data_IF_171106484199
#
_entry.id   IF_171106484199
#
_cell.length_a   1.000
_cell.length_b   1.000
_cell.length_c   1.000
_cell.angle_alpha   90.00
_cell.angle_beta   90.00
_cell.angle_gamma   90.00
#
_symmetry.space_group_name_H-M   'P 1'
#
loop_
_entity.id
_entity.type
_entity.pdbx_description
1 polymer ?
#
# COMPACT_ATOMS: atom_id res chain seq x y z
N UNK A 1 3.09 -18.05 10.99
CA UNK A 1 4.67 -17.43 11.81
C UNK A 1 4.21 -15.84 11.41
N UNK A 2 3.93 -14.97 12.20
CA UNK A 2 3.77 -13.65 11.98
C UNK A 2 5.23 -13.05 12.32
N UNK A 3 5.87 -12.26 11.47
CA UNK A 3 6.89 -11.65 11.78
C UNK A 3 6.76 -10.67 13.10
N UNK A 4 8.08 -9.71 13.55
CA UNK A 4 7.72 -9.00 14.90
C UNK A 4 6.86 -7.96 14.43
N UNK A 5 6.53 -7.59 13.70
CA UNK A 5 5.38 -6.27 13.45
C UNK A 5 4.30 -7.06 12.94
N UNK A 6 3.11 -7.78 13.33
CA UNK A 6 2.47 -8.98 12.87
C UNK A 6 1.72 -8.93 11.69
N UNK A 7 2.38 -8.83 10.55
CA UNK A 7 2.28 -8.75 9.20
C UNK A 7 2.61 -10.30 9.06
N UNK A 8 1.67 -11.15 8.49
CA UNK A 8 1.88 -12.23 7.80
C UNK A 8 2.81 -12.10 6.29
N UNK A 9 4.14 -12.79 6.71
CA UNK A 9 5.39 -12.94 5.82
C UNK A 9 4.98 -11.86 4.14
N UNK A 10 5.93 -10.97 4.35
CA UNK A 10 5.59 -10.41 3.16
C UNK A 10 7.34 -10.17 2.69
N UNK A 11 6.88 -11.08 0.88
CA UNK A 11 7.79 -11.29 0.21
C UNK A 11 7.90 -10.37 -0.81
N UNK A 12 9.46 -10.34 -1.63
CA UNK A 12 8.80 -9.23 -2.52
C UNK A 12 9.63 -9.97 -4.05
N UNK A 13 8.89 -10.41 -5.09
CA UNK A 13 9.57 -10.74 -6.13
C UNK A 13 10.01 -9.99 -6.82
N UNK A 14 10.89 -10.06 -7.68
CA UNK A 14 11.30 -9.11 -8.90
C UNK A 14 13.24 -9.28 -9.22
N UNK A 15 13.33 -8.48 -10.05
CA UNK A 15 15.14 -8.20 -10.16
C UNK A 15 15.51 -7.97 -9.34
N UNK A 16 16.79 -8.46 -8.78
CA UNK A 16 17.52 -7.94 -7.17
C UNK A 16 17.33 -6.65 -6.96
N UNK A 17 17.96 -5.53 -7.85
CA UNK A 17 17.79 -4.07 -7.57
C UNK A 17 16.08 -3.44 -6.84
N UNK A 18 15.45 -3.94 -8.18
CA UNK A 18 13.84 -3.77 -8.37
C UNK A 18 13.21 -4.20 -6.87
N UNK A 19 13.60 -5.48 -6.38
CA UNK A 19 12.89 -5.75 -5.47
C UNK A 19 13.39 -5.30 -4.38
N UNK A 20 14.82 -5.00 -4.20
CA UNK A 20 14.92 -4.09 -2.75
C UNK A 20 14.48 -2.87 -2.79
N UNK A 21 14.40 -2.14 -4.36
CA UNK A 21 13.12 -0.86 -3.99
C UNK A 21 12.51 -0.87 -3.66
N UNK A 22 11.20 -1.99 -4.20
CA UNK A 22 10.33 -2.16 -3.75
C UNK A 22 9.92 -2.66 -2.34
N UNK A 23 10.81 -3.18 -1.34
CA UNK A 23 10.82 -3.51 -0.59
C UNK A 23 10.94 -2.15 0.90
N UNK A 24 11.85 -1.26 0.15
CA UNK A 24 12.41 -0.15 1.21
C UNK A 24 10.69 1.13 1.01
N UNK A 25 10.46 1.29 -0.30
CA UNK A 25 9.40 1.57 -0.65
C UNK A 25 8.14 0.76 0.00
N UNK A 26 7.87 -0.05 -0.05
CA UNK A 26 6.73 -0.90 1.13
C UNK A 26 6.62 -0.40 2.29
N UNK A 27 8.20 -0.47 3.04
CA UNK A 27 8.16 -0.29 4.09
C UNK A 27 8.18 1.15 4.63
N UNK A 28 8.70 2.42 3.85
CA UNK A 28 8.13 3.49 4.10
C UNK A 28 6.30 3.60 3.95
N UNK A 29 5.33 2.94 2.72
CA UNK A 29 4.39 3.38 2.61
C UNK A 29 3.71 2.66 3.78
N UNK A 30 3.74 1.17 4.02
CA UNK A 30 3.48 0.33 5.07
C UNK A 30 3.07 1.35 6.77
N UNK A 31 4.11 1.95 7.30
CA UNK A 31 4.48 2.85 8.49
C UNK A 31 3.63 4.15 8.27
N UNK A 32 3.59 4.61 6.96
CA UNK A 32 2.61 5.88 6.79
C UNK A 32 1.00 6.03 6.60
N UNK A 33 0.86 4.87 6.48
CA UNK A 33 -0.70 4.22 5.81
C UNK A 33 -1.08 3.77 7.51
N UNK A 34 -0.74 3.26 8.47
CA UNK A 34 -0.55 3.23 10.10
C UNK A 34 -0.81 4.24 10.29
N UNK A 35 0.30 5.00 10.26
CA UNK A 35 0.16 6.06 11.06
C UNK A 35 -1.14 7.13 11.02
N UNK A 36 -1.30 7.53 10.02
CA UNK A 36 -2.58 7.80 8.87
C UNK A 36 -3.73 7.23 9.49
N UNK A 37 -3.80 5.56 9.08
CA UNK A 37 -5.14 5.00 9.32
C UNK A 37 -5.58 4.84 10.94
N UNK A 38 -4.60 4.66 11.98
CA UNK A 38 -4.22 5.43 13.33
C UNK A 38 -4.67 6.74 13.72
N UNK A 39 -4.31 8.02 12.92
CA UNK A 39 -5.07 9.26 13.45
C UNK A 39 -6.28 9.00 13.10
N UNK A 40 -6.74 8.80 11.81
CA UNK A 40 -8.11 8.69 11.38
C UNK A 40 -9.02 8.12 12.72
N UNK A 41 -8.66 7.03 12.78
CA UNK A 41 -9.57 5.82 14.04
C UNK A 41 -9.75 6.53 15.24
N UNK A 42 -8.32 7.24 15.35
CA UNK A 42 -8.58 7.92 16.83
C UNK A 42 -9.47 9.01 16.92
N UNK A 43 -9.66 9.88 15.76
CA UNK A 43 -10.35 11.32 15.74
C UNK A 43 -11.72 10.66 15.92
N UNK A 44 -12.74 9.50 16.16
CA UNK A 44 -13.70 8.97 16.25
C UNK A 44 -13.66 8.69 18.05
N UNK A 45 -12.69 8.75 18.61
CA UNK A 45 -12.82 8.43 20.36
C UNK A 45 -13.68 9.55 21.09
N UNK A 46 -14.28 9.03 21.30
CA UNK A 46 -15.18 9.80 22.43
C UNK A 46 -16.62 10.66 21.85
N UNK A 47 -16.76 10.37 20.32
CA UNK A 47 -17.42 11.29 19.45
C UNK A 47 -19.00 10.76 19.75
N UNK A 48 -18.87 9.07 20.41
CA UNK A 48 -20.12 8.12 20.11
C UNK A 48 -20.17 7.58 18.93
N UNK A 49 -19.77 7.51 17.91
CA UNK A 49 -19.98 6.86 17.08
C UNK A 49 -19.30 5.17 17.16
N UNK A 50 -20.59 4.56 16.76
CA UNK A 50 -20.25 2.89 16.68
C UNK A 50 -19.38 2.32 16.15
N UNK A 51 -18.94 1.25 16.42
CA UNK A 51 -18.39 0.65 16.45
C UNK A 51 -17.80 -0.06 14.73
N UNK A 52 -19.34 -0.28 13.86
CA UNK A 52 -19.15 -0.62 13.11
C UNK A 52 -19.64 0.75 11.95
N UNK A 53 -19.73 1.44 12.36
CA UNK A 53 -19.92 2.90 11.66
C UNK A 53 -18.06 3.48 11.38
N UNK A 54 -17.60 3.37 12.55
CA UNK A 54 -15.86 3.39 12.59
C UNK A 54 -15.04 2.53 11.71
N UNK A 55 -15.28 1.23 11.44
CA UNK A 55 -14.84 0.87 10.93
C UNK A 55 -15.46 1.01 9.19
N UNK A 56 -16.01 1.16 9.06
CA UNK A 56 -17.01 1.20 7.64
C UNK A 56 -15.74 2.61 7.16
N UNK A 57 -16.13 3.45 7.95
CA UNK A 57 -15.60 4.93 7.58
C UNK A 57 -13.87 4.59 7.50
N UNK A 58 -13.08 4.00 8.63
CA UNK A 58 -11.85 3.37 8.55
C UNK A 58 -11.19 2.95 7.12
N UNK A 59 -12.47 2.04 6.55
CA UNK A 59 -12.29 1.48 5.48
C UNK A 59 -12.12 2.00 4.30
N UNK A 60 -13.00 2.56 3.79
CA UNK A 60 -13.08 3.87 3.19
C UNK A 60 -12.28 4.57 3.05
N UNK A 61 -11.67 5.45 3.82
CA UNK A 61 -10.04 6.43 4.25
C UNK A 61 -9.05 5.66 4.19
N UNK A 62 -8.48 4.35 4.45
CA UNK A 62 -7.74 3.54 3.80
C UNK A 62 -7.62 3.26 2.19
N UNK A 63 -8.82 2.68 1.93
CA UNK A 63 -8.60 2.72 0.54
C UNK A 63 -8.76 3.90 -0.75
N UNK A 64 -9.08 5.00 -0.27
CA UNK A 64 -8.68 5.63 -0.79
C UNK A 64 -7.11 6.74 -0.55
N UNK A 65 -6.69 6.41 0.43
CA UNK A 65 -5.39 6.98 1.26
C UNK A 65 -4.72 5.74 0.30
N UNK A 66 -4.33 4.57 0.14
CA UNK A 66 -3.90 3.88 -1.18
C UNK A 66 -3.92 4.11 -2.08
N UNK A 67 -5.10 4.25 -2.96
CA UNK A 67 -5.17 4.52 -4.12
C UNK A 67 -3.96 6.61 -4.58
N UNK A 68 -4.28 7.03 -3.63
CA UNK A 68 -3.84 8.58 -3.97
C UNK A 68 -2.28 7.95 -3.52
N UNK A 69 -1.78 6.84 -2.32
CA UNK A 69 -0.48 6.71 -2.14
C UNK A 69 0.17 6.16 -3.57
N UNK A 70 -0.70 5.25 -4.52
CA UNK A 70 -0.70 4.44 -6.00
C UNK A 70 -0.23 5.25 -6.90
N UNK A 71 -0.83 6.61 -6.91
CA UNK A 71 -0.20 7.87 -8.00
C UNK A 71 0.77 8.22 -7.71
N UNK A 72 1.39 8.36 -6.70
CA UNK A 72 3.01 9.04 -6.41
C UNK A 72 4.14 8.43 -6.12
N UNK A 73 4.08 6.35 -6.42
CA UNK A 73 5.02 5.66 -6.33
C UNK A 73 5.58 5.85 -7.78
N UNK A 74 6.73 5.38 -7.98
CA UNK A 74 7.20 5.23 -9.66
C UNK A 74 6.73 3.83 -10.13
N UNK A 75 6.84 4.31 -11.29
CA UNK A 75 6.69 2.67 -12.28
C UNK A 75 7.84 2.05 -12.19
N UNK A 76 8.24 1.20 -11.44
CA UNK A 76 9.00 -0.03 -12.12
C UNK A 76 8.46 -1.14 -13.25
N UNK A 77 8.34 -1.06 -13.96
CA UNK A 77 8.30 -2.01 -14.77
C UNK A 77 8.95 -2.96 -15.00
N UNK A 78 9.02 -3.94 -15.06
CA UNK A 78 10.18 -4.78 -15.63
C UNK A 78 10.02 -5.08 -16.94
N UNK A 79 11.39 -5.47 -17.62
CA UNK A 79 11.38 -6.03 -19.30
C UNK A 79 9.84 -7.12 -19.09
N UNK A 80 10.15 -7.75 -20.77
CA UNK A 80 8.92 -8.39 -20.86
C UNK A 80 9.63 -10.25 -20.42
N UNK A 81 11.02 -9.78 -21.07
CA UNK A 81 11.90 -11.46 -20.56
C UNK A 81 11.87 -11.79 -19.07
N UNK A 82 12.03 -10.78 -18.01
CA UNK A 82 11.80 -10.82 -16.72
C UNK A 82 10.64 -10.70 -15.81
N UNK A 83 9.65 -10.18 -16.54
CA UNK A 83 7.76 -10.33 -16.37
C UNK A 83 7.44 -11.71 -16.66
N UNK A 84 7.90 -12.61 -17.44
CA UNK A 84 8.00 -14.21 -17.69
C UNK A 84 8.02 -14.70 -17.13
N UNK A 85 9.66 -14.19 -16.00
CA UNK A 85 10.27 -15.16 -15.09
C UNK A 85 9.32 -14.87 -13.81
N UNK A 86 9.03 -13.90 -13.97
CA UNK A 86 8.21 -13.24 -12.21
C UNK A 86 6.90 -14.49 -12.57
N UNK A 87 6.21 -14.14 -13.61
CA UNK A 87 4.71 -15.00 -14.12
C UNK A 87 5.20 -16.92 -13.69
N UNK A 88 6.20 -17.05 -14.78
CA UNK A 88 6.25 -18.18 -14.27
C UNK A 88 6.60 -19.00 -12.41
N UNK A 89 7.40 -18.16 -12.20
CA UNK A 89 7.90 -18.31 -11.05
C UNK A 89 6.42 -18.39 -9.72
N UNK A 90 5.61 -17.14 -9.91
CA UNK A 90 4.66 -17.09 -9.16
C UNK A 90 3.46 -18.11 -9.62
N UNK A 91 3.17 -19.05 -11.03
CA UNK A 91 2.43 -19.79 -11.33
C UNK A 91 3.13 -21.33 -10.55
N UNK A 92 4.37 -21.37 -10.58
CA UNK A 92 4.86 -22.26 -9.99
C UNK A 92 5.06 -22.72 -8.57
N UNK A 93 5.16 -21.92 -7.95
CA UNK A 93 4.90 -21.38 -6.27
C UNK A 93 4.08 -21.32 -5.76
N UNK A 94 2.70 -20.72 -6.19
CA UNK A 94 1.75 -20.72 -5.59
C UNK A 94 -0.08 -20.63 -6.90
N UNK A 95 0.50 -21.86 -7.58
CA UNK A 95 -0.54 -23.05 -8.60
C UNK A 95 -1.95 -23.24 -7.66
N UNK A 96 -2.38 -23.40 -6.57
CA UNK A 96 -3.75 -22.42 -6.18
C UNK A 96 -4.22 -21.29 -5.22
N UNK A 97 -3.67 -20.13 -5.45
CA UNK A 97 -4.44 -18.39 -5.33
C UNK A 97 -5.23 -18.23 -6.03
N UNK A 98 -6.63 -18.67 -5.14
CA UNK A 98 -8.00 -18.24 -6.01
C UNK A 98 -8.11 -16.27 -6.08
N UNK A 99 -7.75 -16.25 -7.27
CA UNK A 99 -7.23 -14.55 -7.61
C UNK A 99 -8.83 -14.48 -7.87
N UNK A 100 -9.53 -15.00 -7.82
CA UNK A 100 -11.18 -14.61 -8.11
C UNK A 100 -11.57 -14.15 -6.72
N UNK A 101 -11.87 -14.82 -5.97
CA UNK A 101 -12.32 -14.68 -4.52
C UNK A 101 -11.62 -13.16 -4.43
N UNK A 102 -10.32 -13.30 -4.03
CA UNK A 102 -9.80 -12.01 -4.24
C UNK A 102 -10.33 -10.61 -4.33
N UNK A 103 -10.34 -11.07 -6.16
CA UNK A 103 -10.74 -10.00 -6.60
C UNK A 103 -12.22 -9.60 -6.61
N UNK A 104 -13.11 -10.61 -6.23
CA UNK A 104 -14.33 -10.52 -6.07
C UNK A 104 -14.46 -9.35 -3.97
N UNK A 105 -13.84 -9.94 -3.32
CA UNK A 105 -13.76 -9.41 -1.86
C UNK A 105 -13.04 -7.64 -2.00
N UNK A 106 -12.19 -7.33 -3.32
CA UNK A 106 -11.60 -6.25 -3.59
C UNK A 106 -12.81 -5.40 -4.10
N UNK A 107 -13.86 -6.05 -4.56
CA UNK A 107 -14.90 -5.47 -5.64
C UNK A 107 -15.96 -4.78 -4.69
N UNK A 108 -16.18 -5.67 -4.16
CA UNK A 108 -16.63 -5.82 -2.57
C UNK A 108 -16.95 -4.57 -1.15
N UNK A 109 -15.65 -4.70 -1.15
CA UNK A 109 -14.87 -3.73 -0.47
C UNK A 109 -15.18 -1.86 -0.88
N UNK A 110 -15.11 -1.91 -1.92
CA UNK A 110 -15.03 -0.70 -3.18
C UNK A 110 -16.24 0.10 -3.40
N UNK A 111 -17.72 -0.76 -2.64
CA UNK A 111 -19.00 -0.67 -2.91
C UNK A 111 -19.51 0.11 -1.90
N UNK A 112 -18.45 0.48 -0.82
CA UNK A 112 -19.51 0.94 0.40
C UNK A 112 -18.54 1.82 1.07
N UNK A 113 -17.72 2.93 -0.08
CA UNK A 113 -17.26 3.74 0.38
C UNK A 113 -17.91 4.71 0.48
N UNK A 114 -17.52 6.21 1.82
CA UNK A 114 -17.93 7.00 2.42
C UNK A 114 -16.97 7.98 1.58
N UNK A 115 -17.88 9.12 2.18
CA UNK A 115 -16.86 10.83 1.82
C UNK A 115 -15.36 10.64 2.41
N UNK A 116 -15.24 9.90 3.50
CA UNK A 116 -13.60 9.40 4.01
C UNK A 116 -12.25 9.25 2.92
N UNK A 117 -13.33 8.25 2.09
CA UNK A 117 -12.54 8.07 0.71
C UNK A 117 -11.68 9.46 -0.14
N UNK A 118 -12.11 10.47 -0.32
CA UNK A 118 -11.68 11.52 -0.48
C UNK A 118 -10.89 11.97 -0.16
N UNK A 119 -10.93 12.11 1.57
CA UNK A 119 -10.38 12.40 2.67
C UNK A 119 -8.79 11.53 2.34
N UNK A 120 -8.95 10.74 2.19
CA UNK A 120 -7.92 9.69 2.62
C UNK A 120 -7.01 9.76 1.21
N UNK A 121 -7.76 9.66 0.08
CA UNK A 121 -6.89 9.67 -1.35
C UNK A 121 -6.18 11.64 -1.70
N UNK A 122 -6.52 12.29 -1.04
CA UNK A 122 -6.11 13.44 -0.39
C UNK A 122 -4.52 13.61 0.19
N UNK A 123 -5.22 12.88 1.11
CA UNK A 123 -3.77 12.36 2.11
C UNK A 123 -2.90 11.17 1.53
N UNK A 124 -3.20 10.75 0.89
CA UNK A 124 -2.37 9.82 0.19
C UNK A 124 -1.48 9.90 -0.52
N UNK A 125 -1.71 11.23 -1.37
CA UNK A 125 -1.52 11.76 -2.39
C UNK A 125 -0.03 12.74 -2.03
N UNK A 126 -0.19 12.39 -0.57
CA UNK A 126 1.44 13.80 0.26
C UNK A 126 2.38 12.87 0.22
N UNK A 127 2.24 11.68 0.17
CA UNK A 127 3.34 10.40 0.20
C UNK A 127 4.56 10.59 -0.75
N UNK A 128 5.72 10.69 -0.08
CA UNK A 128 6.82 10.47 -1.11
C UNK A 128 7.67 9.87 -0.17
N UNK A 129 8.27 8.45 -0.90
CA UNK A 129 8.95 7.44 -1.11
C UNK A 129 10.57 8.18 -1.37
N UNK A 130 10.30 9.04 -2.25
CA UNK A 130 12.28 9.90 -2.55
C UNK A 130 12.92 10.84 -1.35
N UNK A 131 12.15 10.02 -0.06
CA UNK A 131 12.91 11.18 1.45
C UNK A 131 14.40 10.70 1.00
N UNK A 132 15.43 10.91 0.85
CA UNK A 132 16.64 10.49 1.49
C UNK A 132 16.83 10.36 3.03
N UNK A 133 17.16 9.08 3.43
CA UNK A 133 17.28 8.97 5.04
C UNK A 133 17.54 9.99 5.75
N UNK A 134 18.35 10.80 5.22
CA UNK A 134 19.37 11.61 6.16
C UNK A 134 18.96 13.41 5.71
N UNK A 135 17.99 13.86 5.35
CA UNK A 135 17.61 14.98 4.74
C UNK A 135 18.36 15.58 3.84
N UNK A 136 19.25 15.46 3.17
CA UNK A 136 20.20 15.75 2.28
C UNK A 136 19.55 15.59 0.96
N UNK A 137 19.13 17.06 0.59
CA UNK A 137 18.24 17.50 -0.87
C UNK A 137 19.19 16.24 -1.80
N UNK A 138 18.44 15.67 -2.82
CA UNK A 138 19.33 14.78 -3.92
C UNK A 138 19.90 15.64 -4.43
N UNK A 139 21.29 15.61 -4.80
CA UNK A 139 22.15 16.31 -5.76
C UNK A 139 21.49 16.47 -7.15
N UNK A 140 21.13 17.65 -7.54
CA UNK A 140 21.11 18.51 -8.82
C UNK A 140 22.03 18.10 -9.51
N UNK A 141 21.52 16.75 -10.51
CA UNK A 141 22.60 16.80 -11.69
C UNK A 141 22.35 17.44 -12.57
N UNK A 142 23.06 18.87 -12.06
CA UNK A 142 23.59 19.77 -13.95
C UNK A 142 23.99 19.11 -14.76
N UNK A 143 23.32 19.22 -16.02
CA UNK A 143 23.62 18.86 -16.95
C UNK A 143 24.96 19.72 -17.71
#
# INVERSE_FOLDING_TARGET
MLNHKGLKRVEFIGEADRAIFAAFAFDIIYREMNEQTGQFRNSFAGTGTSSLEVTRRVNSFVSGWIEGALEKLPIITPDEDSMNKINSYIDKEFENIDRETFKQQLREAMKNLTEDYETGLKKGRRVSVNRPIHGAQAPKLLK
#
